data_IF_697150697740
#
_entry.id   IF_697150697740
#
_cell.length_a   1.000
_cell.length_b   1.000
_cell.length_c   1.000
_cell.angle_alpha   90.00
_cell.angle_beta   90.00
_cell.angle_gamma   90.00
#
_symmetry.space_group_name_H-M   'P 1'
#
loop_
_entity.id
_entity.type
_entity.pdbx_description
1 polymer ?
#
# COMPACT_ATOMS: atom_id res chain seq x y z
N UNK A 1 38.43 14.75 -40.95
CA UNK A 1 38.54 13.72 -39.73
C UNK A 1 37.21 14.01 -38.77
N UNK A 2 36.16 13.56 -39.19
CA UNK A 2 34.74 14.21 -37.99
C UNK A 2 34.99 12.83 -36.88
N UNK A 3 34.59 13.06 -35.56
CA UNK A 3 35.31 12.55 -34.57
C UNK A 3 33.50 11.31 -34.48
N UNK A 4 33.58 10.34 -34.61
CA UNK A 4 32.21 9.42 -34.45
C UNK A 4 32.15 9.56 -33.08
N UNK A 5 31.40 10.72 -32.72
CA UNK A 5 30.77 10.38 -31.19
C UNK A 5 28.75 10.16 -31.09
N UNK A 6 28.72 9.26 -32.29
CA UNK A 6 27.15 8.23 -32.02
C UNK A 6 27.15 7.58 -31.48
N UNK A 7 27.74 6.68 -30.64
CA UNK A 7 26.85 5.57 -29.75
C UNK A 7 27.04 6.08 -28.45
N UNK A 8 27.79 7.27 -27.94
CA UNK A 8 27.27 7.60 -26.58
C UNK A 8 25.69 8.59 -26.24
N UNK A 9 24.97 9.14 -27.44
CA UNK A 9 24.18 10.00 -27.91
C UNK A 9 22.93 8.73 -28.21
N UNK A 10 23.20 7.77 -28.22
CA UNK A 10 22.13 6.62 -28.88
C UNK A 10 21.59 6.17 -27.59
N UNK A 11 22.87 5.85 -26.55
CA UNK A 11 22.62 5.00 -25.24
C UNK A 11 21.59 6.52 -24.25
N UNK A 12 22.32 7.22 -23.77
CA UNK A 12 21.46 8.30 -23.03
C UNK A 12 20.25 8.35 -23.55
N UNK A 13 19.70 8.52 -24.55
CA UNK A 13 18.12 8.58 -25.46
C UNK A 13 17.77 7.86 -24.48
N UNK A 14 18.23 6.49 -25.28
CA UNK A 14 17.15 5.19 -24.82
C UNK A 14 17.26 4.84 -23.18
N UNK A 15 18.04 5.44 -22.59
CA UNK A 15 17.48 5.56 -21.46
C UNK A 15 16.87 6.42 -20.93
N UNK A 16 16.65 7.64 -20.97
CA UNK A 16 15.24 8.80 -20.93
C UNK A 16 14.03 8.44 -21.46
N UNK A 17 13.68 7.83 -22.28
CA UNK A 17 12.64 6.52 -23.28
C UNK A 17 12.47 5.61 -21.94
N UNK A 18 13.02 4.95 -21.86
CA UNK A 18 12.73 3.95 -20.97
C UNK A 18 12.15 4.32 -19.38
N UNK A 19 12.97 5.45 -18.85
CA UNK A 19 12.53 5.98 -17.86
C UNK A 19 11.17 7.18 -17.86
N UNK A 20 10.91 7.51 -18.91
CA UNK A 20 9.63 7.84 -19.43
C UNK A 20 8.32 6.93 -19.01
N UNK A 21 8.72 5.95 -20.05
CA UNK A 21 7.87 4.48 -20.21
C UNK A 21 7.85 3.64 -18.55
N UNK A 22 8.38 3.84 -17.74
CA UNK A 22 8.60 3.35 -16.24
C UNK A 22 7.68 4.39 -15.78
N UNK A 23 8.07 5.64 -15.57
CA UNK A 23 7.07 6.69 -14.76
C UNK A 23 5.67 6.70 -15.28
N UNK A 24 5.66 7.07 -16.78
CA UNK A 24 3.86 6.41 -17.10
C UNK A 24 3.12 5.15 -16.32
N UNK A 25 3.99 3.96 -16.67
CA UNK A 25 3.36 3.25 -16.28
C UNK A 25 3.61 3.23 -14.53
N UNK A 26 3.54 3.76 -13.73
CA UNK A 26 4.02 3.75 -11.89
C UNK A 26 2.83 4.99 -11.87
N UNK A 27 2.63 5.61 -12.57
CA UNK A 27 1.20 6.90 -12.55
C UNK A 27 0.21 6.18 -13.21
N UNK A 28 0.08 5.58 -14.15
CA UNK A 28 -1.18 5.12 -14.52
C UNK A 28 -1.89 3.95 -13.45
N UNK A 29 -0.93 3.08 -13.06
CA UNK A 29 -1.17 1.77 -12.14
C UNK A 29 -1.42 1.96 -10.66
N UNK A 30 -0.41 3.67 -10.30
CA UNK A 30 -0.99 4.06 -9.26
C UNK A 30 -2.56 4.50 -8.92
N UNK A 31 -2.49 5.23 -10.11
CA UNK A 31 -4.14 6.14 -10.36
C UNK A 31 -5.03 5.00 -10.28
N UNK A 32 -4.87 4.06 -10.94
CA UNK A 32 -5.58 2.77 -11.03
C UNK A 32 -6.01 1.93 -9.50
N UNK A 33 -4.86 1.79 -9.19
CA UNK A 33 -4.97 1.21 -7.77
C UNK A 33 -5.74 1.86 -6.52
N UNK A 34 -5.37 3.39 -7.01
CA UNK A 34 -6.31 4.53 -5.33
C UNK A 34 -7.59 4.29 -6.47
N UNK A 35 -7.83 4.39 -7.21
CA UNK A 35 -9.39 4.45 -7.45
C UNK A 35 -10.11 2.55 -7.32
N UNK A 36 -9.27 1.56 -7.71
CA UNK A 36 -9.61 0.60 -6.92
C UNK A 36 -9.51 0.42 -5.11
N UNK A 37 -8.84 0.90 -4.50
CA UNK A 37 -8.78 0.85 -3.68
C UNK A 37 -9.72 1.62 -3.13
N UNK A 38 -10.24 2.65 -3.64
CA UNK A 38 -11.36 3.90 -3.18
C UNK A 38 -12.45 3.01 -3.22
N UNK A 39 -12.91 2.72 -3.80
CA UNK A 39 -14.19 2.34 -4.65
C UNK A 39 -14.55 0.11 -3.70
N UNK A 40 -13.47 -0.47 -3.25
CA UNK A 40 -13.74 -1.82 -3.19
C UNK A 40 -12.77 -1.96 -1.62
N UNK A 41 -11.45 -1.28 -1.62
CA UNK A 41 -10.84 -1.04 -0.38
C UNK A 41 -11.25 -0.82 0.94
N UNK A 42 -12.36 -0.19 0.82
CA UNK A 42 -12.91 0.56 1.94
C UNK A 42 -13.95 -0.86 2.60
N UNK A 43 -14.15 -0.29 4.44
CA UNK A 43 -14.78 -1.09 5.19
C UNK A 43 -16.41 -1.17 4.74
N UNK A 44 -16.98 0.16 4.00
CA UNK A 44 -17.75 0.23 3.70
C UNK A 44 -18.48 -0.72 2.24
N UNK A 45 -17.72 -1.45 1.53
CA UNK A 45 -17.75 -2.24 0.74
C UNK A 45 -17.68 -3.75 1.05
N UNK A 46 -17.05 -4.18 2.35
CA UNK A 46 -17.20 -5.30 3.07
C UNK A 46 -18.64 -5.76 3.43
N UNK A 47 -19.02 -4.18 4.12
CA UNK A 47 -20.65 -4.21 5.11
C UNK A 47 -21.52 -4.47 3.72
N UNK A 48 -21.82 -3.68 2.59
CA UNK A 48 -22.22 -3.75 1.49
C UNK A 48 -22.63 -5.11 0.55
N UNK A 49 -21.62 -6.18 0.37
CA UNK A 49 -21.10 -7.01 -0.51
C UNK A 49 -21.37 -8.15 -0.32
N UNK A 50 -21.94 -7.90 1.08
CA UNK A 50 -22.49 -9.39 2.36
C UNK A 50 -21.15 -9.97 2.70
N UNK A 51 -19.74 -9.60 2.36
CA UNK A 51 -18.84 -10.49 2.65
C UNK A 51 -18.70 -10.60 4.17
N UNK A 52 -19.47 -10.07 4.72
CA UNK A 52 -19.69 -9.95 6.18
C UNK A 52 -20.54 -11.18 6.77
N UNK A 53 -21.36 -11.93 5.64
CA UNK A 53 -22.27 -13.17 5.95
C UNK A 53 -21.13 -14.86 5.29
N UNK A 54 -20.44 -14.50 4.44
CA UNK A 54 -19.18 -15.29 4.37
C UNK A 54 -18.16 -15.56 5.10
N UNK A 55 -17.84 -14.41 5.56
CA UNK A 55 -16.65 -14.52 6.65
C UNK A 55 -17.30 -14.85 8.71
N UNK A 56 -18.26 -14.72 8.33
CA UNK A 56 -18.94 -15.59 9.30
C UNK A 56 -19.06 -16.75 9.50
N UNK A 57 -19.80 -17.10 8.07
CA UNK A 57 -19.76 -18.41 8.10
C UNK A 57 -18.76 -19.17 7.75
N UNK A 58 -17.39 -19.29 7.10
CA UNK A 58 -16.07 -19.59 7.18
C UNK A 58 -14.74 -19.23 8.14
N UNK A 59 -15.00 -18.05 8.55
CA UNK A 59 -13.69 -18.03 10.08
C UNK A 59 -14.14 -17.56 11.32
N UNK A 60 -15.88 -18.25 11.39
CA UNK A 60 -16.32 -19.09 12.99
C UNK A 60 -16.73 -17.56 14.20
N UNK A 61 -17.39 -17.29 14.73
CA UNK A 61 -18.13 -16.69 15.33
C UNK A 61 -17.68 -15.45 16.20
N UNK A 62 -16.36 -15.85 16.01
CA UNK A 62 -15.74 -14.28 16.71
C UNK A 62 -15.74 -13.13 16.16
N UNK A 63 -16.10 -13.27 14.68
CA UNK A 63 -16.11 -11.98 13.59
C UNK A 63 -17.58 -11.38 13.87
N UNK A 64 -18.37 -12.24 14.07
CA UNK A 64 -19.57 -12.41 13.97
C UNK A 64 -20.45 -11.27 15.49
N UNK A 65 -19.39 -11.26 16.66
CA UNK A 65 -19.88 -10.73 17.72
C UNK A 65 -19.09 -9.54 17.37
N UNK A 66 -18.30 -8.96 16.63
CA UNK A 66 -17.75 -7.90 16.61
C UNK A 66 -17.80 -7.37 14.93
N UNK A 67 -18.58 -6.89 14.06
CA UNK A 67 -18.94 -6.86 12.89
C UNK A 67 -17.50 -5.57 12.38
N UNK A 68 -17.43 -4.82 13.17
CA UNK A 68 -16.72 -3.55 13.20
C UNK A 68 -15.41 -3.77 12.90
N UNK A 69 -15.01 -4.89 13.72
CA UNK A 69 -13.25 -6.03 13.49
C UNK A 69 -13.17 -6.32 11.94
N UNK A 70 -14.53 -6.75 11.43
CA UNK A 70 -14.23 -7.95 10.42
C UNK A 70 -14.07 -6.92 9.25
N UNK A 71 -14.79 -5.57 9.33
CA UNK A 71 -14.62 -4.63 8.06
C UNK A 71 -12.99 -3.57 8.40
N UNK A 72 -12.28 -3.84 9.28
CA UNK A 72 -11.10 -3.02 9.60
C UNK A 72 -9.99 -3.87 9.23
N UNK A 73 -10.23 -5.75 9.62
CA UNK A 73 -9.56 -6.17 9.06
C UNK A 73 -9.25 -6.23 7.35
N UNK A 74 -10.91 -6.34 7.17
CA UNK A 74 -10.77 -6.08 5.64
C UNK A 74 -10.13 -5.10 4.61
N UNK A 75 -10.37 -3.70 5.40
CA UNK A 75 -9.30 -2.88 5.14
C UNK A 75 -7.68 -2.54 4.84
N UNK A 76 -7.51 -3.05 6.37
CA UNK A 76 -6.18 -3.29 6.38
C UNK A 76 -5.56 -4.13 5.53
N UNK A 77 -6.38 -5.59 5.09
CA UNK A 77 -5.69 -6.68 4.10
C UNK A 77 -5.89 -5.72 2.74
N UNK A 78 -6.77 -5.43 2.28
CA UNK A 78 -7.03 -4.62 1.00
C UNK A 78 -6.16 -3.43 0.91
N UNK A 79 -5.86 -3.02 2.45
CA UNK A 79 -4.72 -1.74 2.00
C UNK A 79 -3.85 -2.32 1.72
N UNK A 80 -2.80 -3.55 2.31
CA UNK A 80 -1.11 -4.24 2.10
C UNK A 80 -1.71 -4.52 0.73
N UNK A 81 -2.33 -5.17 0.28
CA UNK A 81 -2.70 -6.03 -0.91
C UNK A 81 -2.30 -4.65 -2.46
N UNK A 82 -3.36 -3.95 -2.39
CA UNK A 82 -3.55 -3.17 -3.45
C UNK A 82 -2.36 -1.84 -3.02
N UNK A 83 -1.83 -1.63 -1.61
CA UNK A 83 -0.68 -0.39 -1.90
C UNK A 83 0.62 -1.32 -2.11
N UNK A 84 0.62 -2.10 -1.22
CA UNK A 84 2.22 -2.81 -1.12
C UNK A 84 2.55 -3.96 -2.08
N UNK A 85 1.79 -5.42 -2.42
CA UNK A 85 2.14 -5.92 -2.98
C UNK A 85 1.39 -6.14 -4.60
N UNK A 86 0.88 -5.53 -4.74
CA UNK A 86 0.09 -4.93 -6.20
C UNK A 86 1.28 -4.17 -6.88
N UNK A 87 1.86 -2.91 -6.38
CA UNK A 87 3.06 -2.05 -6.88
C UNK A 87 4.26 -3.01 -6.83
N UNK A 88 4.52 -3.59 -5.86
CA UNK A 88 5.31 -4.25 -5.88
C UNK A 88 5.98 -5.75 -6.94
N UNK A 89 4.44 -6.15 -7.38
CA UNK A 89 4.52 -7.10 -8.04
C UNK A 89 4.23 -6.45 -9.67
N UNK A 90 3.93 -4.91 -10.05
CA UNK A 90 3.92 -3.98 -11.37
C UNK A 90 5.56 -4.23 -11.51
N UNK A 91 6.58 -3.59 -10.24
CA UNK A 91 7.60 -3.35 -10.40
C UNK A 91 8.43 -4.80 -10.93
N UNK A 92 8.18 -5.72 -10.13
CA UNK A 92 9.15 -7.00 -10.49
C UNK A 92 8.50 -7.27 -12.08
N UNK A 93 7.28 -7.32 -12.77
CA UNK A 93 6.91 -8.29 -13.45
C UNK A 93 6.50 -7.67 -14.71
N UNK A 94 5.94 -6.23 -14.40
CA UNK A 94 5.90 -5.26 -15.42
C UNK A 94 7.22 -4.52 -16.22
N UNK A 95 7.50 -3.74 -15.17
CA UNK A 95 8.82 -2.89 -15.45
C UNK A 95 10.43 -3.72 -15.42
N UNK A 96 9.85 -4.94 -15.03
CA UNK A 96 11.24 -5.73 -14.91
C UNK A 96 12.48 -5.33 -13.89
N UNK A 97 12.34 -4.38 -12.72
CA UNK A 97 13.71 -3.73 -11.90
C UNK A 97 13.19 -4.82 -10.29
N UNK A 98 14.33 -4.06 -9.57
CA UNK A 98 14.62 -4.48 -8.60
C UNK A 98 13.47 -3.26 -7.76
N UNK A 99 12.82 -4.32 -6.70
CA UNK A 99 11.51 -3.56 -5.70
C UNK A 99 12.46 -2.77 -4.88
N UNK A 100 13.54 -3.50 -4.51
CA UNK A 100 14.75 -2.48 -4.00
C UNK A 100 14.87 -1.08 -4.25
N UNK A 101 15.37 -0.69 -5.39
CA UNK A 101 15.06 0.37 -5.84
C UNK A 101 14.31 1.49 -6.02
N UNK A 102 12.90 0.82 -5.17
CA UNK A 102 11.80 1.86 -5.15
C UNK A 102 11.33 1.67 -3.50
N UNK A 103 12.56 1.74 -3.19
CA UNK A 103 12.23 1.75 -1.24
C UNK A 103 11.80 0.61 -0.57
N UNK A 104 12.13 -0.34 -1.40
CA UNK A 104 11.33 -2.17 -0.69
C UNK A 104 12.99 -2.69 -0.40
N UNK A 105 13.42 -1.86 1.12
CA UNK A 105 14.52 -1.81 1.47
C UNK A 105 14.20 -2.48 3.05
N UNK A 106 14.23 -3.91 3.06
CA UNK A 106 14.04 -4.09 4.59
C UNK A 106 15.22 -3.75 5.61
N UNK A 107 16.45 -3.80 5.26
CA UNK A 107 17.72 -4.08 6.06
C UNK A 107 17.76 -2.61 6.73
N UNK A 108 17.43 -1.30 5.73
CA UNK A 108 17.67 -0.36 6.43
C UNK A 108 16.46 -0.03 7.61
N UNK A 109 15.02 -0.41 7.38
CA UNK A 109 14.21 -0.09 8.34
C UNK A 109 14.29 -1.14 9.10
N UNK A 110 15.10 -2.19 10.10
CA UNK A 110 15.43 -2.65 10.90
C UNK A 110 16.24 -1.49 11.73
N UNK A 111 16.74 -0.56 11.45
CA UNK A 111 17.73 0.17 12.16
C UNK A 111 16.50 1.59 13.01
N UNK A 112 15.75 1.51 12.39
CA UNK A 112 14.52 2.88 12.63
C UNK A 112 13.47 2.13 13.80
N UNK A 113 13.71 1.05 13.83
CA UNK A 113 12.30 0.14 14.73
C UNK A 113 11.98 0.44 16.03
N UNK A 114 13.19 0.95 16.45
CA UNK A 114 13.28 1.56 17.80
C UNK A 114 12.46 2.99 18.02
N UNK A 115 12.58 3.98 16.95
CA UNK A 115 12.32 5.19 16.83
C UNK A 115 10.70 4.72 17.03
N UNK A 116 10.57 4.18 15.46
CA UNK A 116 9.05 3.83 15.20
C UNK A 116 8.38 3.42 16.42
N UNK A 117 8.83 2.52 17.59
CA UNK A 117 8.19 1.84 18.73
C UNK A 117 8.65 2.92 19.89
N UNK A 118 8.92 3.62 19.48
CA UNK A 118 8.74 4.61 20.93
C UNK A 118 7.77 5.68 20.55
N UNK A 119 7.62 6.08 19.07
CA UNK A 119 6.14 6.90 19.02
C UNK A 119 5.07 6.22 18.97
N UNK A 120 5.55 4.91 18.51
CA UNK A 120 3.44 4.38 19.31
C UNK A 120 3.81 3.86 20.40
N UNK A 121 4.54 3.94 21.33
CA UNK A 121 4.66 3.83 22.99
C UNK A 121 3.99 5.51 23.48
N UNK A 122 4.55 6.42 22.81
CA UNK A 122 3.96 7.81 23.19
C UNK A 122 2.43 8.32 22.45
N UNK A 123 1.85 7.46 21.34
CA UNK A 123 0.72 7.66 20.77
C UNK A 123 0.01 7.17 21.96
N UNK A 124 0.10 5.39 22.11
CA UNK A 124 -0.92 4.48 22.40
C UNK A 124 -2.29 5.40 23.69
N UNK A 125 -0.83 5.98 24.50
CA UNK A 125 -1.64 6.48 25.86
C UNK A 125 -2.62 7.51 25.30
N UNK A 126 -2.17 8.66 24.60
CA UNK A 126 -2.90 9.24 23.92
C UNK A 126 -4.08 8.85 23.34
N UNK A 127 -3.94 8.34 22.28
CA UNK A 127 -5.13 7.08 21.59
C UNK A 127 -6.72 7.26 22.64
N UNK A 128 -5.66 6.00 23.98
CA UNK A 128 -6.63 5.59 24.83
C UNK A 128 -7.46 6.21 25.54
N UNK A 129 -6.30 7.60 26.09
CA UNK A 129 -7.14 9.09 26.95
C UNK A 129 -7.96 9.56 25.84
N UNK A 130 -8.12 9.83 24.55
CA UNK A 130 -8.81 10.40 24.01
C UNK A 130 -10.11 9.63 23.13
N UNK A 131 -9.92 8.01 23.29
CA UNK A 131 -11.08 7.46 23.36
C UNK A 131 -12.09 7.07 24.23
N UNK A 132 -11.37 7.88 25.66
CA UNK A 132 -12.27 8.05 26.84
C UNK A 132 -13.06 9.38 26.67
N UNK A 133 -12.76 10.05 25.69
CA UNK A 133 -14.44 11.24 25.69
C UNK A 133 -15.54 10.79 24.67
N UNK A 134 -16.53 10.99 24.68
CA UNK A 134 -17.66 10.45 23.92
C UNK A 134 -17.78 11.22 22.50
N UNK A 135 -17.20 12.49 22.68
CA UNK A 135 -17.10 12.80 21.37
C UNK A 135 -16.13 12.91 20.49
N UNK A 136 -14.93 11.73 20.60
CA UNK A 136 -14.33 10.87 19.92
C UNK A 136 -14.98 9.43 19.13
N UNK A 137 -16.29 9.06 20.04
CA UNK A 137 -17.36 7.50 19.99
C UNK A 137 -17.70 8.10 18.70
N UNK A 138 -18.25 9.33 18.45
CA UNK A 138 -19.00 9.97 17.70
C UNK A 138 -19.18 10.51 16.26
N UNK A 139 -17.57 9.79 16.09
CA UNK A 139 -17.31 9.86 14.48
C UNK A 139 -17.16 8.21 13.95
#
# INVERSE_FOLDING_TARGET
MLPTRLPELSIEVRDDEKADRDAFIVLISATLLLYVFHYWGRPHFYVRSGMVEWFATNLGGTLESHPGVGAYLYWGASSLVLRTLVPAAIIVWLIRDSPRDYGYRIRGTLKHVPVYAAMYAVMFPVLFWASSFDSFLSY
#
